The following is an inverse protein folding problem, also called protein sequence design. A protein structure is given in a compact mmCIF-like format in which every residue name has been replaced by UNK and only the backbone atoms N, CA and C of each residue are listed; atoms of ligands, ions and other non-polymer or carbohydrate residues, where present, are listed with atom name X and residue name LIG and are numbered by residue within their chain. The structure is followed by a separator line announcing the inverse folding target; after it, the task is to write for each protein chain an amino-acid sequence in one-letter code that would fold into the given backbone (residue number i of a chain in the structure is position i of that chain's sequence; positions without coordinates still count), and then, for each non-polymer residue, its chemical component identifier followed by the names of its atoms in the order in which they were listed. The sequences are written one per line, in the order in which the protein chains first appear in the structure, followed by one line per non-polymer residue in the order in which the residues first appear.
data_IF_688848559736
#
_entry.id   IF_688848559736
#
_cell.length_a   1.000
_cell.length_b   1.000
_cell.length_c   1.000
_cell.angle_alpha   90.00
_cell.angle_beta   90.00
_cell.angle_gamma   90.00
#
_symmetry.space_group_name_H-M   'P 1'
#
loop_
_entity.id
_entity.type
_entity.pdbx_description
1 polymer ?
#
# COMPACT_ATOMS: atom_id res chain seq x y z
N UNK A 1 8.88 -4.43 -33.36
CA UNK A 1 7.42 -4.22 -33.24
C UNK A 1 7.54 -3.45 -31.94
N UNK A 2 6.76 -2.31 -32.19
CA UNK A 2 6.52 -0.81 -31.81
C UNK A 2 5.36 -0.73 -31.40
N UNK A 3 5.52 -1.37 -29.54
CA UNK A 3 4.43 -0.94 -28.68
C UNK A 3 4.45 0.95 -28.67
N UNK A 4 2.18 0.71 -29.15
CA UNK A 4 2.26 2.06 -29.32
C UNK A 4 1.42 2.46 -27.73
N UNK A 5 1.98 3.57 -26.97
CA UNK A 5 1.42 3.64 -26.00
C UNK A 5 -0.08 4.49 -26.12
N UNK A 6 -1.32 4.52 -25.60
CA UNK A 6 -2.09 4.65 -25.75
C UNK A 6 -2.22 6.66 -25.19
N UNK A 7 -2.95 7.42 -26.25
CA UNK A 7 -3.06 8.42 -25.69
C UNK A 7 -3.61 9.74 -25.20
N UNK A 8 -3.79 8.86 -23.88
CA UNK A 8 -4.23 9.09 -22.35
C UNK A 8 -3.40 9.31 -21.64
N UNK A 9 -2.17 9.35 -22.20
CA UNK A 9 -0.81 9.96 -21.45
C UNK A 9 -0.49 11.20 -21.21
N UNK A 10 -1.37 12.30 -22.15
CA UNK A 10 -1.08 13.19 -22.50
C UNK A 10 -1.01 14.63 -21.58
N UNK A 11 -1.90 13.97 -20.46
CA UNK A 11 -2.20 15.03 -19.41
C UNK A 11 -0.97 15.32 -18.33
N UNK A 12 -0.07 14.70 -17.65
CA UNK A 12 0.77 14.54 -17.21
C UNK A 12 2.61 14.28 -17.77
N UNK A 13 2.87 15.15 -18.69
CA UNK A 13 4.35 15.29 -19.02
C UNK A 13 5.13 16.06 -17.59
N UNK A 14 5.57 15.71 -16.98
CA UNK A 14 6.36 16.89 -16.24
C UNK A 14 8.24 17.76 -17.58
N UNK A 15 7.44 19.26 -17.47
CA UNK A 15 7.48 19.89 -18.03
C UNK A 15 9.29 20.43 -17.61
N UNK A 16 10.26 19.50 -18.56
CA UNK A 16 11.59 19.41 -18.49
C UNK A 16 12.18 20.72 -18.97
N UNK A 17 12.12 22.05 -17.99
CA UNK A 17 12.88 23.27 -17.83
C UNK A 17 14.13 22.99 -18.60
N UNK A 18 14.57 22.97 -19.29
CA UNK A 18 15.59 22.87 -20.39
C UNK A 18 17.02 24.20 -19.59
N UNK A 19 17.14 24.18 -18.34
CA UNK A 19 18.29 24.76 -17.54
C UNK A 19 19.85 23.62 -17.98
N UNK A 20 20.47 24.32 -18.40
CA UNK A 20 21.89 23.96 -18.89
C UNK A 20 22.86 22.79 -17.66
N UNK A 21 22.85 21.78 -18.59
CA UNK A 21 23.90 20.83 -17.76
C UNK A 21 25.08 21.38 -17.09
N UNK A 22 25.38 21.52 -16.39
CA UNK A 22 26.46 21.89 -15.87
C UNK A 22 26.58 20.48 -15.25
N UNK A 23 28.09 20.06 -15.40
CA UNK A 23 28.97 18.64 -14.80
C UNK A 23 28.81 19.15 -12.84
N UNK A 24 27.95 18.60 -12.48
CA UNK A 24 28.23 18.36 -10.90
C UNK A 24 28.02 17.25 -10.94
N UNK A 25 29.00 16.46 -10.25
CA UNK A 25 28.92 15.17 -9.76
C UNK A 25 28.70 15.25 -8.53
N UNK A 26 27.22 15.26 -8.67
CA UNK A 26 26.28 15.36 -7.31
C UNK A 26 26.49 14.13 -6.68
N UNK A 27 27.24 14.06 -5.33
CA UNK A 27 27.43 13.08 -4.64
C UNK A 27 26.53 12.31 -4.06
N UNK A 28 26.19 10.89 -4.80
CA UNK A 28 25.19 10.35 -4.18
C UNK A 28 24.35 10.44 -3.39
N UNK A 29 25.21 10.28 -2.50
CA UNK A 29 25.63 9.73 -0.80
C UNK A 29 25.36 11.32 0.33
N UNK A 30 25.24 12.45 -0.77
CA UNK A 30 24.98 13.53 -0.14
C UNK A 30 23.32 13.90 0.22
N UNK A 31 22.94 14.12 1.68
CA UNK A 31 21.49 14.37 2.04
C UNK A 31 21.28 15.46 1.34
N UNK A 32 20.12 15.27 0.39
CA UNK A 32 19.55 16.98 -0.46
C UNK A 32 19.09 17.55 0.86
N UNK A 33 18.92 19.20 0.34
CA UNK A 33 18.45 20.30 1.03
C UNK A 33 16.89 20.01 1.28
N UNK A 34 16.23 20.57 2.79
CA UNK A 34 14.91 20.38 3.05
C UNK A 34 14.27 20.82 1.95
N UNK A 35 14.37 21.62 1.40
CA UNK A 35 13.31 21.95 0.16
C UNK A 35 13.24 21.00 -1.14
N UNK A 36 14.16 20.95 -1.44
CA UNK A 36 14.38 19.59 -2.41
C UNK A 36 14.07 18.36 -2.24
N UNK A 37 14.27 17.93 -0.92
CA UNK A 37 13.72 16.88 -0.14
C UNK A 37 12.06 16.59 -0.44
N UNK A 38 11.50 18.14 -0.06
CA UNK A 38 10.15 18.30 0.15
C UNK A 38 9.63 17.87 -1.12
N UNK A 39 10.12 18.54 -2.15
CA UNK A 39 10.17 18.54 -3.65
C UNK A 39 10.07 17.37 -4.21
N UNK A 40 11.21 16.47 -3.85
CA UNK A 40 11.22 15.17 -4.80
C UNK A 40 9.97 14.00 -3.90
N UNK A 41 9.92 13.84 -2.94
CA UNK A 41 8.81 13.42 -1.55
C UNK A 41 7.38 13.28 -2.36
N UNK A 42 7.05 15.09 -2.53
CA UNK A 42 5.79 14.89 -3.33
C UNK A 42 6.12 14.18 -4.55
N UNK A 43 7.06 14.21 -5.24
CA UNK A 43 6.65 13.73 -6.99
C UNK A 43 6.48 12.30 -6.84
N UNK A 44 7.13 11.42 -5.12
CA UNK A 44 6.94 9.72 -4.93
C UNK A 44 5.25 9.95 -4.66
N UNK A 45 4.87 10.62 -3.29
CA UNK A 45 3.71 10.46 -2.98
C UNK A 45 2.38 10.71 -4.46
N UNK A 46 2.61 11.55 -5.18
CA UNK A 46 1.64 11.66 -6.20
C UNK A 46 1.03 10.27 -7.16
N UNK A 47 2.56 9.55 -7.12
CA UNK A 47 2.26 8.31 -7.71
C UNK A 47 1.68 7.20 -6.92
N UNK A 48 1.61 7.62 -5.51
CA UNK A 48 1.16 6.26 -5.24
C UNK A 48 -0.53 5.95 -5.13
N UNK A 49 -0.89 7.13 -4.89
CA UNK A 49 -2.18 6.93 -5.08
C UNK A 49 -3.13 6.59 -6.54
N UNK A 50 -2.31 7.07 -7.70
CA UNK A 50 -2.74 6.29 -8.95
C UNK A 50 -2.21 5.27 -9.18
N UNK A 51 -1.46 4.41 -8.67
CA UNK A 51 -0.69 3.20 -8.62
C UNK A 51 -1.57 2.36 -8.07
N UNK A 52 -2.06 2.73 -6.77
CA UNK A 52 -2.77 1.88 -5.92
C UNK A 52 -4.04 1.42 -6.23
N UNK A 53 -4.90 2.65 -6.98
CA UNK A 53 -6.24 2.30 -7.60
C UNK A 53 -6.48 1.74 -9.04
N UNK A 54 -4.79 1.76 -9.50
CA UNK A 54 -4.63 1.00 -11.02
C UNK A 54 -4.66 -0.21 -10.70
N UNK A 55 -3.70 -0.58 -9.64
CA UNK A 55 -3.26 -1.86 -9.13
C UNK A 55 -5.13 -3.27 -8.64
N UNK A 56 -5.52 -2.08 -8.38
CA UNK A 56 -7.25 -2.64 -7.28
C UNK A 56 -7.53 -2.85 -8.26
N UNK A 57 -8.34 -1.74 -9.41
CA UNK A 57 -8.56 -1.93 -10.46
C UNK A 57 -8.67 -3.49 -11.13
N UNK A 58 -7.11 -3.78 -11.77
CA UNK A 58 -7.07 -4.80 -12.45
C UNK A 58 -7.23 -6.06 -11.79
N UNK A 59 -6.70 -6.01 -10.01
CA UNK A 59 -7.17 -6.84 -9.64
C UNK A 59 -8.63 -7.54 -9.51
N UNK A 60 -9.74 -6.54 -9.55
CA UNK A 60 -10.98 -6.37 -9.36
C UNK A 60 -11.68 -6.60 -10.47
N UNK A 61 -11.23 -6.40 -11.88
CA UNK A 61 -11.07 -6.67 -13.19
C UNK A 61 -10.91 -8.57 -13.52
N UNK A 62 -10.01 -8.91 -13.12
CA UNK A 62 -9.19 -10.28 -13.12
C UNK A 62 -10.31 -11.53 -12.44
N UNK A 63 -10.74 -11.12 -11.45
CA UNK A 63 -11.87 -11.91 -10.76
C UNK A 63 -12.87 -11.27 -9.63
N UNK A 64 -14.12 -11.23 -10.35
CA UNK A 64 -15.45 -10.52 -9.73
C UNK A 64 -15.50 -11.26 -9.16
N UNK A 65 -14.90 -12.92 -8.34
CA UNK A 65 -16.06 -13.56 -7.63
C UNK A 65 -15.83 -13.58 -5.44
N UNK A 66 -14.69 -12.32 -5.27
CA UNK A 66 -14.85 -12.30 -3.81
C UNK A 66 -15.36 -10.88 -3.19
N UNK A 67 -15.62 -9.60 -4.71
CA UNK A 67 -16.08 -8.56 -3.60
C UNK A 67 -15.19 -8.14 -2.24
N UNK A 68 -13.99 -8.27 -1.86
CA UNK A 68 -13.46 -8.10 -1.15
C UNK A 68 -13.24 -6.10 -1.24
N UNK A 69 -13.76 -5.61 -0.32
CA UNK A 69 -13.67 -4.48 0.04
C UNK A 69 -12.26 -3.64 0.12
N UNK A 70 -12.07 -2.83 -0.14
CA UNK A 70 -10.44 -2.49 0.61
C UNK A 70 -10.51 -2.21 1.81
N UNK A 71 -11.37 -2.35 2.62
CA UNK A 71 -11.58 -2.04 3.93
C UNK A 71 -11.32 -3.90 4.58
N UNK A 72 -12.21 -4.64 4.38
CA UNK A 72 -11.75 -6.03 4.88
C UNK A 72 -10.67 -6.07 4.07
N UNK A 73 -10.18 -6.40 2.82
CA UNK A 73 -8.78 -6.27 2.51
C UNK A 73 -7.66 -6.18 3.36
N UNK A 74 -7.58 -4.68 3.93
CA UNK A 74 -6.82 -4.58 4.37
C UNK A 74 -6.72 -5.09 6.04
N UNK A 75 -7.93 -5.59 6.75
CA UNK A 75 -7.79 -6.61 7.96
C UNK A 75 -7.00 -7.87 7.48
N UNK A 76 -7.55 -8.28 6.44
CA UNK A 76 -7.31 -10.26 6.13
C UNK A 76 -5.83 -9.85 5.90
N UNK A 77 -5.12 -8.69 5.46
CA UNK A 77 -3.98 -8.39 5.14
C UNK A 77 -2.49 -8.38 6.50
N UNK A 78 -3.70 -7.26 7.32
CA UNK A 78 -3.22 -6.72 8.80
C UNK A 78 -2.91 -8.56 9.51
N UNK A 79 -3.91 -9.18 9.28
CA UNK A 79 -4.07 -10.92 9.65
C UNK A 79 -3.29 -11.72 9.42
N UNK A 80 -2.96 -11.52 8.23
CA UNK A 80 -1.92 -12.31 7.70
C UNK A 80 -0.74 -12.52 7.40
N UNK A 81 -0.87 -11.17 7.82
CA UNK A 81 1.04 -10.44 8.20
C UNK A 81 1.68 -10.98 9.77
N UNK A 82 1.08 -10.46 10.51
CA UNK A 82 0.89 -10.10 11.84
C UNK A 82 0.57 -11.55 13.09
N UNK A 83 -0.67 -12.00 12.82
CA UNK A 83 -1.59 -12.69 13.05
C UNK A 83 -2.69 -12.63 13.53
N UNK A 84 -3.20 -12.96 15.26
CA UNK A 84 -4.16 -12.74 15.87
C UNK A 84 -4.66 -10.93 15.97
N UNK A 85 -4.90 -10.17 15.79
CA UNK A 85 -4.72 -8.86 16.44
C UNK A 85 -6.16 -8.61 17.35
N UNK A 86 -6.46 -7.40 18.02
CA UNK A 86 -7.34 -6.43 18.33
C UNK A 86 -7.63 -5.57 17.57
N UNK A 87 -9.01 -5.12 17.51
CA UNK A 87 -9.22 -3.75 16.62
C UNK A 87 -8.32 -2.42 17.11
N UNK A 88 -8.14 -2.38 18.56
CA UNK A 88 -7.16 -1.44 18.49
C UNK A 88 -5.72 -1.51 17.98
N UNK A 89 -5.42 -2.24 18.13
CA UNK A 89 -4.20 -2.48 17.36
C UNK A 89 -3.99 -2.10 15.96
N UNK A 90 -5.14 -3.04 15.04
CA UNK A 90 -5.21 -2.66 13.70
C UNK A 90 -5.33 -1.25 13.31
N UNK A 91 -5.89 -0.43 14.42
CA UNK A 91 -6.47 1.28 13.97
C UNK A 91 -5.04 1.77 14.02
N UNK A 92 -4.23 1.12 14.99
CA UNK A 92 -2.74 2.20 15.28
C UNK A 92 -1.29 1.83 14.28
N UNK A 93 -2.02 0.20 13.62
CA UNK A 93 -0.82 -0.18 12.51
C UNK A 93 -1.52 0.78 11.32
N UNK A 94 -2.63 1.44 11.38
CA UNK A 94 -2.98 1.89 9.59
C UNK A 94 -3.23 2.79 9.79
N UNK A 95 -3.13 4.23 11.26
CA UNK A 95 -3.31 5.31 11.40
C UNK A 95 -5.02 5.74 11.02
N UNK A 96 -5.93 4.63 11.87
CA UNK A 96 -7.32 4.51 11.69
C UNK A 96 -8.00 4.30 12.39
N UNK A 97 -9.13 5.20 12.85
CA UNK A 97 -9.88 5.46 13.69
C UNK A 97 -10.19 3.85 14.21
N UNK A 98 -10.66 3.58 15.34
CA UNK A 98 -11.61 2.42 15.99
C UNK A 98 -12.29 1.99 15.30
N UNK A 99 -13.02 3.19 15.32
CA UNK A 99 -14.67 3.50 14.80
C UNK A 99 -14.75 2.20 13.29
N UNK A 100 -14.11 3.06 12.73
CA UNK A 100 -13.55 2.67 11.04
C UNK A 100 -13.15 1.22 11.22
N UNK A 101 -12.22 0.45 11.86
CA UNK A 101 -11.62 -0.56 11.69
C UNK A 101 -12.47 -1.37 11.98
N UNK A 102 -13.26 -1.21 13.73
CA UNK A 102 -14.25 -2.08 13.96
C UNK A 102 -15.52 -2.34 12.82
N UNK A 103 -16.09 -1.19 11.96
CA UNK A 103 -16.97 -1.52 10.83
C UNK A 103 -16.06 -2.52 9.66
N UNK A 104 -14.92 -2.59 9.01
CA UNK A 104 -14.16 -3.64 8.28
C UNK A 104 -14.20 -4.93 9.15
N UNK A 105 -13.87 -4.76 10.24
CA UNK A 105 -13.67 -5.87 10.96
C UNK A 105 -15.49 -6.22 11.12
N UNK A 106 -16.49 -5.98 11.59
CA UNK A 106 -17.46 -6.55 10.93
C UNK A 106 -17.94 -6.86 9.57
N UNK A 107 -17.85 -6.33 8.87
CA UNK A 107 -17.95 -6.48 7.14
C UNK A 107 -17.07 -7.56 7.43
N UNK A 108 -15.73 -8.36 7.42
CA UNK A 108 -14.84 -9.60 7.58
C UNK A 108 -15.92 -10.33 7.98
N UNK A 109 -16.35 -10.37 9.13
CA UNK A 109 -17.07 -11.34 9.97
C UNK A 109 -18.38 -11.53 9.43
N UNK A 110 -19.09 -10.42 9.14
CA UNK A 110 -20.54 -11.08 8.51
C UNK A 110 -19.81 -12.03 6.74
N UNK A 111 -19.04 -11.92 6.61
CA UNK A 111 -18.32 -12.97 5.30
C UNK A 111 -17.94 -13.94 5.60
N UNK A 112 -17.94 -14.12 6.89
CA UNK A 112 -17.13 -15.55 7.53
C UNK A 112 -15.75 -15.57 7.15
N UNK A 113 -14.99 -14.32 6.88
CA UNK A 113 -13.56 -14.34 6.98
C UNK A 113 -12.73 -14.26 8.37
N UNK A 114 -13.51 -13.59 9.26
CA UNK A 114 -12.46 -13.69 10.58
C UNK A 114 -13.70 -13.83 11.68
N UNK A 115 -13.02 -14.65 12.70
CA UNK A 115 -13.63 -15.27 13.67
C UNK A 115 -13.19 -13.91 14.59
N UNK A 116 -14.29 -13.70 15.79
CA UNK A 116 -13.97 -12.51 17.18
C UNK A 116 -13.83 -13.90 17.89
N UNK A 117 -13.13 -13.40 18.57
CA UNK A 117 -13.04 -14.66 20.04
C UNK A 117 -12.32 -13.56 21.23
N UNK A 118 -12.52 -14.11 22.61
CA UNK A 118 -12.30 -13.57 23.82
C UNK A 118 -10.84 -13.57 23.82
N UNK A 119 -10.34 -12.54 23.91
CA UNK A 119 -8.93 -12.20 24.40
C UNK A 119 -8.41 -12.65 25.71
N UNK A 120 -7.50 -13.69 26.00
CA UNK A 120 -7.12 -13.87 27.20
C UNK A 120 -6.02 -13.11 27.96
N UNK A 121 -5.30 -12.29 27.29
CA UNK A 121 -4.79 -10.98 27.68
C UNK A 121 -5.32 -10.14 28.18
N UNK A 122 -6.32 -9.29 27.96
CA UNK A 122 -7.38 -8.77 27.90
C UNK A 122 -9.03 -8.55 27.90
N UNK A 123 -9.64 -8.72 28.83
CA UNK A 123 -11.37 -9.26 28.69
C UNK A 123 -12.16 -8.05 27.83
N UNK A 124 -11.54 -6.91 27.99
CA UNK A 124 -12.20 -5.81 27.31
C UNK A 124 -12.17 -5.56 26.00
N UNK A 125 -11.44 -6.47 24.83
CA UNK A 125 -10.67 -6.16 23.73
C UNK A 125 -10.91 -7.61 23.00
N UNK A 126 -11.83 -7.57 22.15
CA UNK A 126 -11.94 -9.56 21.66
C UNK A 126 -10.58 -9.32 20.43
N UNK A 127 -10.01 -10.74 20.02
CA UNK A 127 -9.18 -11.02 19.29
C UNK A 127 -9.80 -11.29 17.90
N UNK A 128 -8.95 -11.07 16.76
CA UNK A 128 -9.90 -11.30 15.99
C UNK A 128 -8.75 -12.48 14.82
N UNK A 129 -9.14 -13.14 14.17
CA UNK A 129 -8.60 -14.16 13.86
C UNK A 129 -9.31 -14.54 12.25
N UNK A 130 -8.23 -14.76 11.38
CA UNK A 130 -8.46 -15.45 10.21
C UNK A 130 -9.15 -16.70 10.12
N UNK A 131 -10.30 -16.68 9.58
CA UNK A 131 -10.77 -18.44 9.41
C UNK A 131 -10.20 -18.71 8.13
N UNK A 132 -10.33 -20.03 7.77
CA UNK A 132 -9.63 -20.92 7.03
C UNK A 132 -10.03 -20.11 5.24
N UNK A 133 -11.57 -19.85 5.39
CA UNK A 133 -12.11 -19.17 4.14
C UNK A 133 -11.35 -17.54 4.02
N UNK A 134 -10.80 -17.23 5.04
CA UNK A 134 -10.29 -15.03 5.19
C UNK A 134 -8.67 -15.81 4.71
N UNK A 135 -7.89 -16.41 5.39
CA UNK A 135 -6.69 -17.21 4.80
C UNK A 135 -6.58 -17.43 3.08
N UNK A 136 -7.41 -18.24 2.65
CA UNK A 136 -7.60 -18.41 1.17
C UNK A 136 -8.51 -17.10 0.42
N UNK A 137 -9.22 -16.81 0.92
CA UNK A 137 -9.61 -15.32 0.13
C UNK A 137 -8.93 -14.30 0.17
N UNK A 138 -7.84 -14.23 1.43
CA UNK A 138 -6.46 -13.17 1.07
C UNK A 138 -5.19 -14.12 0.04
N UNK A 139 -5.03 -15.07 0.40
CA UNK A 139 -4.12 -15.65 -0.32
C UNK A 139 -4.31 -15.90 -2.12
N UNK A 140 -5.72 -15.85 -2.88
CA UNK A 140 -5.83 -15.63 -3.70
C UNK A 140 -5.83 -14.48 -4.48
N UNK A 141 -6.42 -13.24 -3.64
CA UNK A 141 -6.09 -11.60 -3.88
C UNK A 141 -4.50 -11.70 -4.27
N UNK A 142 -3.87 -12.13 -3.20
CA UNK A 142 -2.29 -11.84 -3.41
C UNK A 142 -1.83 -12.29 -4.45
N UNK A 143 -2.36 -13.91 -5.00
CA UNK A 143 -1.38 -14.56 -5.64
C UNK A 143 -1.73 -13.94 -7.24
N UNK A 144 -3.15 -13.15 -7.27
CA UNK A 144 -3.69 -12.38 -8.55
C UNK A 144 -2.65 -11.35 -8.80
N UNK A 145 -2.12 -10.59 -7.91
CA UNK A 145 -1.73 -9.49 -7.91
C UNK A 145 0.05 -9.70 -8.35
N UNK A 146 0.57 -11.11 -7.82
CA UNK A 146 1.62 -11.53 -7.81
C UNK A 146 1.94 -11.49 -9.61
N UNK A 147 0.96 -12.06 -10.36
CA UNK A 147 0.38 -12.53 -11.76
C UNK A 147 0.40 -11.17 -12.29
N UNK A 148 -0.17 -10.18 -12.04
CA UNK A 148 0.14 -8.85 -12.77
C UNK A 148 1.11 -8.14 -12.69
N UNK A 149 1.57 -7.86 -11.61
CA UNK A 149 2.99 -7.21 -11.09
C UNK A 149 4.46 -8.04 -11.70
N UNK A 150 4.12 -9.47 -12.01
CA UNK A 150 5.21 -9.87 -13.59
C UNK A 150 4.90 -9.05 -14.28
N UNK A 151 3.89 -8.72 -14.60
CA UNK A 151 3.75 -7.98 -16.07
C UNK A 151 4.07 -6.78 -16.57
N UNK A 152 4.30 -6.23 -15.86
CA UNK A 152 4.98 -4.88 -15.22
C UNK A 152 6.20 -4.45 -14.43
N UNK A 153 6.52 -5.26 -14.18
CA UNK A 153 8.12 -5.46 -14.05
C UNK A 153 9.08 -4.85 -15.05
N UNK A 154 9.10 -4.76 -16.31
CA UNK A 154 10.08 -4.35 -17.05
C UNK A 154 11.56 -4.31 -16.98
N UNK A 155 12.09 -3.57 -17.21
CA UNK A 155 13.55 -3.23 -16.72
C UNK A 155 13.80 -3.05 -15.80
N UNK A 156 13.04 -3.09 -14.35
CA UNK A 156 13.34 -2.91 -12.69
C UNK A 156 14.81 -4.09 -12.28
N UNK A 157 15.33 -3.07 -11.89
CA UNK A 157 16.75 -3.58 -10.75
C UNK A 157 15.82 -4.14 -9.54
N UNK A 158 16.80 -4.83 -9.06
CA UNK A 158 16.30 -5.23 -7.35
C UNK A 158 17.22 -3.77 -6.65
N UNK A 159 17.85 -3.51 -6.93
CA UNK A 159 18.37 -1.58 -6.76
C UNK A 159 17.31 -0.69 -7.05
N UNK A 160 16.55 -0.77 -7.94
CA UNK A 160 15.45 0.53 -8.05
C UNK A 160 14.62 -0.38 -6.71
N UNK A 161 13.64 -0.87 -6.50
CA UNK A 161 13.12 -1.51 -5.46
C UNK A 161 13.70 -1.24 -4.42
N UNK A 162 14.32 -2.00 -4.10
CA UNK A 162 15.32 -1.72 -2.55
C UNK A 162 15.17 -0.55 -2.51
N UNK A 163 15.55 0.84 -3.34
CA UNK A 163 15.33 2.41 -2.93
C UNK A 163 14.37 2.36 -2.74
N UNK A 164 13.41 2.38 -3.41
CA UNK A 164 11.92 2.62 -3.82
C UNK A 164 10.74 1.66 -2.19
N UNK A 165 11.57 0.72 -2.15
CA UNK A 165 10.73 0.51 -0.58
C UNK A 165 11.66 1.20 0.60
N UNK A 166 12.75 1.63 0.60
CA UNK A 166 13.40 2.24 1.72
C UNK A 166 12.24 3.34 1.75
N UNK A 167 12.59 4.53 0.77
CA UNK A 167 12.19 5.56 0.42
C UNK A 167 10.43 5.53 1.03
N UNK A 168 9.65 4.71 0.68
CA UNK A 168 8.08 4.60 0.91
C UNK A 168 8.33 4.26 2.96
N UNK A 169 9.18 3.58 3.40
CA UNK A 169 8.94 3.00 5.03
C UNK A 169 9.56 4.16 5.37
N UNK A 170 10.76 4.90 4.86
CA UNK A 170 10.52 6.23 5.70
C UNK A 170 9.97 7.21 5.85
N UNK A 171 8.99 7.54 4.77
CA UNK A 171 7.79 7.94 4.67
C UNK A 171 6.82 7.68 5.70
N UNK A 172 6.56 6.80 5.53
CA UNK A 172 5.24 6.02 6.56
C UNK A 172 5.90 6.44 8.02
N UNK A 173 7.01 6.10 8.73
CA UNK A 173 8.01 6.15 9.78
C UNK A 173 7.42 7.35 10.36
N UNK A 174 8.26 8.27 9.66
CA UNK A 174 8.03 9.96 9.57
C UNK A 174 7.05 10.55 10.11
N UNK A 175 5.94 9.84 8.97
CA UNK A 175 4.64 10.92 9.08
C UNK A 175 3.44 10.23 10.48
N UNK A 176 4.26 9.12 11.20
CA UNK A 176 3.39 8.64 12.42
C UNK A 176 4.11 9.88 13.44
N UNK A 177 5.30 10.79 13.13
CA UNK A 177 5.95 11.10 14.30
C UNK A 177 5.64 12.96 14.00
N UNK A 178 5.28 13.01 13.23
CA UNK A 178 4.96 14.19 12.60
C UNK A 178 3.74 14.92 13.45
N UNK A 179 3.50 15.74 14.33
CA UNK A 179 2.44 16.43 15.05
C UNK A 179 2.51 18.02 13.96
N UNK A 180 1.07 17.55 13.58
CA UNK A 180 0.51 18.82 12.54
C UNK A 180 -0.50 19.62 13.88
N UNK A 181 -0.20 21.14 14.00
CA UNK A 181 -0.65 21.98 14.72
C UNK A 181 -1.50 22.71 14.21
#
# INVERSE_FOLDING_TARGET
MTTKVPSSFRYWQPRCHAGGVTDADTDADTPLAPDDLARRLTEVFALVGPLYRRVQRKVEQAAPIEGLSVGVRAVLDLLREHGPMTVPQMGRAQALSRQFVQRMVNDAATRGLVDITPNPAHQRSSLIRLTDDGRAAISAVTTRERVLLRQVGGDLTDADLTACVHVLTQMLERFESVDVN
#
